data_IF_487756722396
#
_entry.id   IF_487756722396
#
_cell.length_a   1.000
_cell.length_b   1.000
_cell.length_c   1.000
_cell.angle_alpha   90.00
_cell.angle_beta   90.00
_cell.angle_gamma   90.00
#
_symmetry.space_group_name_H-M   'P 1'
#
loop_
_entity.id
_entity.type
_entity.pdbx_description
1 polymer ?
#
# COMPACT_ATOMS: atom_id res chain seq x y z
N UNK A 1 0.15 -8.90 -0.84
CA UNK A 1 -0.64 -8.91 -1.97
C UNK A 1 -1.09 -10.53 -3.03
N UNK A 2 -2.32 -10.64 -3.76
CA UNK A 2 -2.19 -11.73 -4.24
C UNK A 2 -1.05 -11.34 -5.90
N UNK A 3 -0.90 -12.62 -5.77
CA UNK A 3 -0.36 -12.64 -7.38
C UNK A 3 -1.28 -12.87 -8.20
N UNK A 4 -1.55 -12.19 -9.01
CA UNK A 4 -2.79 -12.18 -10.38
C UNK A 4 -2.56 -12.44 -11.83
N UNK A 5 -1.41 -13.72 -11.63
CA UNK A 5 -1.28 -14.37 -13.12
C UNK A 5 0.13 -14.01 -13.97
N UNK A 6 0.39 -12.73 -13.86
CA UNK A 6 1.41 -11.76 -14.40
C UNK A 6 2.36 -12.71 -14.36
N UNK A 7 2.69 -13.38 -13.29
CA UNK A 7 4.20 -14.06 -13.20
C UNK A 7 3.39 -15.63 -12.63
N UNK A 8 4.52 -16.29 -12.49
CA UNK A 8 4.03 -18.09 -11.63
C UNK A 8 4.13 -17.90 -10.29
N UNK A 9 4.15 -17.02 -9.89
CA UNK A 9 3.66 -16.39 -8.36
C UNK A 9 2.22 -17.27 -8.25
N UNK A 10 1.59 -17.81 -7.31
CA UNK A 10 0.40 -18.21 -7.01
C UNK A 10 0.09 -18.14 -5.39
N UNK A 11 -0.78 -17.24 -4.94
CA UNK A 11 -1.27 -17.37 -3.81
C UNK A 11 -0.91 -15.80 -3.11
N UNK A 12 -0.84 -15.98 -1.57
CA UNK A 12 -0.42 -14.62 -0.53
C UNK A 12 1.54 -14.41 -1.07
N UNK A 13 1.59 -13.24 -1.44
CA UNK A 13 2.96 -13.01 -1.67
C UNK A 13 3.03 -11.67 -0.90
N UNK A 14 4.09 -11.53 -0.49
CA UNK A 14 4.78 -10.30 0.63
C UNK A 14 5.58 -9.39 -0.47
N UNK A 15 5.15 -8.75 -0.57
CA UNK A 15 6.30 -7.78 -1.74
C UNK A 15 6.98 -6.58 -0.80
N UNK A 16 7.97 -5.97 -0.63
CA UNK A 16 8.07 -4.40 -0.37
C UNK A 16 7.32 -3.51 -1.20
N UNK A 17 7.90 -3.31 -2.26
CA UNK A 17 6.63 -2.55 -2.84
C UNK A 17 5.69 -2.94 -3.80
N UNK A 18 4.72 -2.77 -4.52
CA UNK A 18 4.36 -3.08 -5.42
C UNK A 18 4.31 -3.09 -6.41
N UNK A 19 5.69 -1.91 -6.59
CA UNK A 19 6.26 -2.22 -8.64
C UNK A 19 7.60 -2.84 -8.22
N UNK A 20 8.29 -3.59 -8.62
CA UNK A 20 9.57 -4.63 -8.33
C UNK A 20 10.44 -3.86 -8.89
N UNK A 21 10.37 -2.68 -9.60
CA UNK A 21 11.39 -1.33 -9.83
C UNK A 21 11.98 -0.47 -9.11
N UNK A 22 12.83 0.26 -8.67
CA UNK A 22 13.37 1.06 -7.57
C UNK A 22 13.68 0.83 -6.38
N UNK A 23 12.27 0.73 -5.45
CA UNK A 23 12.01 0.21 -3.61
C UNK A 23 12.88 -0.70 -3.68
N UNK A 24 12.72 -1.74 -5.02
CA UNK A 24 12.44 -3.40 -3.99
C UNK A 24 13.85 -3.23 -5.10
N UNK A 25 14.36 -2.80 -5.72
CA UNK A 25 16.11 -3.02 -6.22
C UNK A 25 16.83 -2.13 -5.06
N UNK A 26 16.54 -1.08 -4.18
CA UNK A 26 17.24 -0.93 -3.50
C UNK A 26 16.92 -0.55 -2.15
N UNK A 27 16.64 -1.61 -1.49
CA UNK A 27 16.25 -1.72 0.35
C UNK A 27 16.51 -0.74 1.03
N UNK A 28 17.75 -1.07 1.13
CA UNK A 28 18.78 -0.65 1.93
C UNK A 28 18.59 1.18 2.10
N UNK A 29 19.03 1.63 0.96
CA UNK A 29 18.80 2.92 0.88
C UNK A 29 17.61 3.59 0.59
N UNK A 30 16.53 2.93 0.27
CA UNK A 30 15.00 3.43 0.94
C UNK A 30 14.94 3.38 1.81
N UNK A 31 15.56 2.41 2.79
CA UNK A 31 14.44 2.11 4.30
C UNK A 31 15.37 3.88 4.91
N UNK A 32 16.01 3.90 4.63
CA UNK A 32 17.05 5.25 5.09
C UNK A 32 15.70 6.39 4.82
N UNK A 33 15.50 6.73 3.49
CA UNK A 33 14.51 7.93 2.78
C UNK A 33 13.01 7.25 3.63
N UNK A 34 12.76 6.30 3.59
CA UNK A 34 11.71 5.86 3.90
C UNK A 34 11.12 6.56 6.08
N UNK A 35 12.47 6.46 6.94
CA UNK A 35 12.38 6.58 8.03
C UNK A 35 12.41 7.95 8.24
N UNK A 36 13.11 8.66 7.39
CA UNK A 36 13.12 10.12 7.34
C UNK A 36 11.73 11.22 7.18
N UNK A 37 11.36 10.40 6.02
CA UNK A 37 10.23 11.06 5.45
C UNK A 37 8.99 10.75 6.53
N UNK A 38 8.91 9.36 6.68
CA UNK A 38 7.81 9.60 8.01
C UNK A 38 7.83 10.27 9.07
N UNK A 39 9.26 10.43 9.96
CA UNK A 39 9.34 11.49 11.24
C UNK A 39 9.04 12.89 10.60
N UNK A 40 9.46 12.90 9.16
CA UNK A 40 8.53 14.52 8.96
C UNK A 40 7.47 14.74 9.15
N UNK A 41 6.73 13.40 8.25
CA UNK A 41 5.55 13.83 8.30
C UNK A 41 4.63 13.48 9.64
N UNK A 42 5.00 13.13 10.85
CA UNK A 42 4.41 12.66 12.05
C UNK A 42 5.09 14.17 12.71
N UNK A 43 6.07 14.69 12.35
CA UNK A 43 6.35 16.31 12.63
C UNK A 43 5.69 17.36 12.06
N UNK A 44 5.29 17.17 11.32
CA UNK A 44 4.36 18.38 10.14
C UNK A 44 3.25 18.41 10.62
N UNK A 45 2.76 17.46 11.50
CA UNK A 45 1.16 17.05 11.88
C UNK A 45 0.20 16.34 10.73
N UNK A 46 0.72 15.58 9.50
CA UNK A 46 0.13 15.26 8.90
C UNK A 46 -0.32 13.93 8.98
N UNK A 47 -1.56 13.83 8.62
CA UNK A 47 -2.03 12.53 8.69
C UNK A 47 -1.71 11.22 7.85
N UNK A 48 -1.28 10.18 8.70
CA UNK A 48 -0.75 9.38 7.75
C UNK A 48 -1.54 7.85 8.30
N UNK A 49 -1.92 7.13 7.27
CA UNK A 49 -2.71 5.89 7.38
C UNK A 49 -2.49 4.75 6.65
N UNK A 50 -2.93 4.02 7.01
CA UNK A 50 -2.92 2.81 6.08
C UNK A 50 -4.30 1.90 5.56
N UNK A 51 -4.72 1.84 4.10
CA UNK A 51 -5.81 1.47 3.67
C UNK A 51 -5.53 -0.54 3.43
N UNK A 52 -6.82 -1.10 3.80
CA UNK A 52 -6.59 -2.58 3.30
C UNK A 52 -7.76 -2.96 2.67
N UNK A 53 -7.09 -2.87 1.08
CA UNK A 53 -8.05 -2.74 -0.20
C UNK A 53 -9.38 -3.90 -0.55
N UNK A 54 -8.80 -5.24 0.36
CA UNK A 54 -9.40 -6.69 0.36
C UNK A 54 -9.13 -6.96 -1.10
N UNK A 55 -8.15 -6.45 -2.12
CA UNK A 55 -7.89 -7.38 -3.16
C UNK A 55 -7.70 -8.25 -3.26
N UNK A 56 -6.99 -9.19 -2.22
CA UNK A 56 -6.28 -10.28 -1.97
C UNK A 56 -7.86 -11.14 -1.62
N UNK A 57 -8.55 -11.13 -1.53
CA UNK A 57 -9.74 -11.68 -0.97
C UNK A 57 -10.55 -12.21 -1.75
N UNK A 58 -10.98 -13.71 -2.08
CA UNK A 58 -11.66 -14.05 -3.46
C UNK A 58 -13.12 -13.50 -3.27
N UNK A 59 -13.44 -12.98 -4.29
CA UNK A 59 -15.24 -12.04 -4.44
C UNK A 59 -14.89 -10.68 -4.27
N UNK A 60 -14.04 -10.37 -3.29
CA UNK A 60 -13.77 -8.94 -3.24
C UNK A 60 -12.73 -8.13 -4.38
N UNK A 61 -12.33 -8.47 -5.33
CA UNK A 61 -11.55 -8.30 -6.21
C UNK A 61 -11.56 -6.73 -7.25
N UNK A 62 -13.03 -6.43 -6.79
CA UNK A 62 -13.58 -5.44 -7.47
C UNK A 62 -14.68 -4.44 -6.41
N UNK A 63 -15.34 -5.47 -5.55
CA UNK A 63 -15.51 -4.31 -4.77
C UNK A 63 -15.02 -4.01 -3.45
N UNK A 64 -13.54 -4.83 -3.07
CA UNK A 64 -13.28 -4.82 -2.05
C UNK A 64 -12.39 -3.13 -2.30
N UNK A 65 -11.78 -2.98 -3.18
CA UNK A 65 -10.78 -1.45 -3.52
C UNK A 65 -11.51 -0.39 -3.56
N UNK A 66 -13.37 -1.32 -4.69
CA UNK A 66 -14.33 0.55 -4.57
C UNK A 66 -14.61 0.65 -2.64
N UNK A 67 -14.66 0.24 -1.76
CA UNK A 67 -15.22 -0.03 -0.56
C UNK A 67 -13.92 0.92 -0.03
N UNK A 68 -12.90 0.34 0.05
CA UNK A 68 -11.73 1.13 0.69
C UNK A 68 -11.39 2.72 -0.04
N UNK A 69 -11.45 2.79 -1.14
CA UNK A 69 -11.45 3.95 -1.95
C UNK A 69 -13.28 5.13 -1.61
N UNK A 70 -13.62 4.56 -1.14
CA UNK A 70 -14.91 5.33 -0.80
C UNK A 70 -14.65 5.57 0.81
N UNK A 71 -13.99 4.69 1.37
CA UNK A 71 -13.71 5.44 3.24
C UNK A 71 -12.66 5.83 3.39
N UNK A 72 -11.63 5.92 2.02
CA UNK A 72 -10.45 7.03 1.99
C UNK A 72 -11.12 8.26 1.64
N UNK A 73 -12.11 8.38 0.77
CA UNK A 73 -12.82 9.61 0.31
C UNK A 73 -13.54 10.25 1.76
N UNK A 74 -14.42 9.28 2.45
CA UNK A 74 -14.96 9.41 3.70
C UNK A 74 -14.02 10.49 4.26
N UNK A 75 -12.62 9.97 5.03
CA UNK A 75 -11.85 10.87 5.58
C UNK A 75 -11.47 11.77 5.02
N UNK A 76 -11.23 11.79 3.83
CA UNK A 76 -10.55 13.23 3.46
C UNK A 76 -11.33 14.19 3.37
N UNK A 77 -13.06 13.98 3.51
CA UNK A 77 -13.92 15.06 3.87
C UNK A 77 -14.08 15.56 5.46
N UNK A 78 -13.80 14.89 6.09
CA UNK A 78 -13.48 14.89 7.40
C UNK A 78 -12.00 15.49 8.14
N UNK A 79 -11.36 15.72 7.40
CA UNK A 79 -10.06 16.83 7.20
C UNK A 79 -10.37 17.71 7.41
#
# INVERSE_FOLDING_TARGET
>A
RMAKGTTTEKGLVKTYFANPFGPAQKVEDTEKLLVEYFNKFFQSGVKVGQLRTRLGISGMEKDGPKKAAISLLEEIKNI
#
